data_IF_498543568970
#
_entry.id   IF_498543568970
#
_cell.length_a   1.000
_cell.length_b   1.000
_cell.length_c   1.000
_cell.angle_alpha   90.00
_cell.angle_beta   90.00
_cell.angle_gamma   90.00
#
_symmetry.space_group_name_H-M   'P 1'
#
loop_
_entity.id
_entity.type
_entity.pdbx_description
1 polymer ?
#
# COMPACT_ATOMS: atom_id res chain seq x y z
N UNK A 1 -36.46 -14.15 11.34
CA UNK A 1 -36.23 -13.03 10.65
C UNK A 1 -35.30 -11.72 11.59
N UNK A 2 -34.88 -12.03 12.76
CA UNK A 2 -34.00 -11.29 13.73
C UNK A 2 -32.54 -12.32 13.48
N UNK A 3 -32.53 -13.12 12.76
CA UNK A 3 -31.01 -13.63 12.16
C UNK A 3 -30.98 -12.95 11.02
N UNK A 4 -31.72 -12.94 9.59
CA UNK A 4 -31.46 -12.13 8.85
C UNK A 4 -31.13 -10.84 9.09
N UNK A 5 -31.95 -9.87 10.02
CA UNK A 5 -31.66 -8.55 10.38
C UNK A 5 -30.73 -8.17 11.34
N UNK A 6 -29.89 -9.36 11.72
CA UNK A 6 -28.48 -9.83 12.35
C UNK A 6 -27.28 -9.76 10.94
N UNK A 7 -27.62 -10.67 10.08
CA UNK A 7 -26.67 -10.26 9.09
C UNK A 7 -26.73 -8.99 8.46
N UNK A 8 -27.69 -8.71 7.75
CA UNK A 8 -27.75 -7.04 6.92
C UNK A 8 -27.29 -6.32 7.61
N UNK A 9 -27.20 -5.91 9.49
CA UNK A 9 -26.23 -5.33 10.42
C UNK A 9 -25.21 -5.47 10.13
N UNK A 10 -24.51 -6.94 10.29
CA UNK A 10 -23.26 -7.29 10.05
C UNK A 10 -22.26 -6.29 8.60
N UNK A 11 -23.31 -7.01 7.63
CA UNK A 11 -23.46 -5.94 6.07
C UNK A 11 -22.86 -4.81 6.22
N UNK A 12 -23.73 -3.66 6.80
CA UNK A 12 -23.35 -2.67 6.96
C UNK A 12 -22.65 -2.30 7.85
N UNK A 13 -22.31 -3.12 9.15
CA UNK A 13 -21.06 -2.50 9.52
C UNK A 13 -19.85 -2.81 8.68
N UNK A 14 -19.02 -4.16 8.17
CA UNK A 14 -18.12 -4.09 7.10
C UNK A 14 -18.22 -2.85 5.81
N UNK A 15 -19.57 -2.64 5.56
CA UNK A 15 -19.43 -1.54 4.52
C UNK A 15 -19.12 0.03 5.16
N UNK A 16 -19.36 0.23 5.92
CA UNK A 16 -18.86 1.48 6.73
C UNK A 16 -17.30 1.09 6.86
N UNK A 17 -16.58 0.29 7.66
CA UNK A 17 -15.10 -0.27 7.80
C UNK A 17 -14.71 -0.24 6.97
N UNK A 18 -15.00 -0.47 5.14
CA UNK A 18 -14.57 -0.36 4.16
C UNK A 18 -14.42 1.61 3.52
N UNK A 19 -15.44 2.11 3.53
CA UNK A 19 -15.48 3.42 3.39
C UNK A 19 -14.81 3.96 4.20
N UNK A 20 -14.31 3.38 5.76
CA UNK A 20 -13.06 4.26 6.64
C UNK A 20 -12.10 4.36 5.84
N UNK A 21 -11.46 2.99 5.32
CA UNK A 21 -10.25 3.14 4.78
C UNK A 21 -9.85 3.50 3.17
N UNK A 22 -10.93 3.84 2.41
CA UNK A 22 -11.05 4.48 1.46
C UNK A 22 -11.40 5.56 1.24
N UNK A 23 -11.89 6.31 2.56
CA UNK A 23 -11.76 7.49 2.71
C UNK A 23 -10.90 8.48 3.81
N UNK A 24 -10.69 7.82 4.54
CA UNK A 24 -9.50 8.73 5.49
C UNK A 24 -7.74 8.02 5.03
N UNK A 25 -7.08 9.37 4.66
CA UNK A 25 -6.13 8.92 3.56
C UNK A 25 -5.15 8.91 4.50
N UNK A 26 -3.60 8.32 4.47
CA UNK A 26 -2.56 8.27 5.33
C UNK A 26 -2.33 9.54 5.42
N UNK A 27 -2.00 9.91 6.70
CA UNK A 27 -1.54 11.25 7.31
C UNK A 27 -0.45 11.84 6.27
N UNK A 28 -0.61 13.13 5.50
CA UNK A 28 0.28 14.00 4.63
C UNK A 28 1.21 13.76 5.37
N UNK A 29 1.72 14.55 6.61
CA UNK A 29 2.70 14.84 6.84
C UNK A 29 3.88 13.82 7.39
N UNK A 30 3.28 12.52 7.54
CA UNK A 30 3.91 11.00 7.80
C UNK A 30 4.56 10.87 6.48
N UNK A 31 3.82 11.01 5.17
CA UNK A 31 4.41 10.80 4.12
C UNK A 31 5.49 11.54 3.50
N UNK A 32 5.36 12.88 3.78
CA UNK A 32 6.16 14.19 3.57
C UNK A 32 7.30 13.59 4.41
N UNK A 33 7.50 13.29 5.70
CA UNK A 33 8.77 12.90 6.42
C UNK A 33 9.63 12.03 6.17
N UNK A 34 8.73 10.91 5.73
CA UNK A 34 9.60 9.65 4.99
C UNK A 34 10.12 10.15 3.69
N UNK A 35 9.23 10.83 3.01
CA UNK A 35 10.08 11.38 2.04
C UNK A 35 11.37 11.90 1.93
N UNK A 36 11.25 12.63 2.72
CA UNK A 36 12.43 13.66 3.10
C UNK A 36 13.17 13.02 3.58
N UNK A 37 13.20 12.07 4.71
CA UNK A 37 14.38 11.35 5.30
C UNK A 37 14.66 9.90 4.02
N UNK A 38 13.75 9.89 3.12
CA UNK A 38 14.62 8.74 1.72
C UNK A 38 14.97 9.70 1.04
N UNK A 39 15.00 11.24 0.61
CA UNK A 39 16.30 11.92 0.31
C UNK A 39 17.53 11.99 1.04
N UNK A 40 17.39 12.35 2.26
CA UNK A 40 18.65 12.54 2.87
C UNK A 40 19.22 10.99 2.59
N UNK A 41 18.99 10.05 3.19
CA UNK A 41 19.71 8.56 2.52
C UNK A 41 19.84 8.58 1.50
N UNK A 42 19.77 9.04 0.50
CA UNK A 42 20.08 8.93 -0.84
C UNK A 42 21.11 9.52 -1.18
N UNK A 43 21.30 10.74 -0.41
CA UNK A 43 22.35 11.82 -0.51
C UNK A 43 23.56 11.19 0.46
N UNK A 44 23.38 10.41 1.69
CA UNK A 44 24.18 10.05 2.86
C UNK A 44 25.22 8.74 2.15
N UNK A 45 24.25 7.54 1.53
CA UNK A 45 24.61 6.51 1.27
C UNK A 45 25.79 6.27 0.47
N UNK A 46 25.75 7.28 -0.63
CA UNK A 46 27.35 7.15 -1.20
C UNK A 46 28.55 7.83 -0.60
N UNK A 47 28.37 9.13 0.09
CA UNK A 47 29.18 9.24 1.15
C UNK A 47 29.86 8.28 2.10
N UNK A 48 28.87 7.55 2.83
CA UNK A 48 29.25 6.90 3.94
C UNK A 48 29.82 5.52 3.03
N UNK A 49 29.22 4.77 2.17
CA UNK A 49 29.94 3.70 1.44
C UNK A 49 31.12 3.90 0.99
N UNK A 50 31.47 4.77 0.23
CA UNK A 50 32.95 5.78 -0.01
C UNK A 50 33.90 5.42 0.99
N UNK A 51 33.53 5.31 2.81
CA UNK A 51 34.20 5.45 2.79
C UNK A 51 34.61 3.77 3.71
N UNK A 52 34.10 3.14 3.23
CA UNK A 52 34.32 1.69 3.78
C UNK A 52 34.52 0.51 2.40
N UNK A 53 34.24 1.45 1.30
CA UNK A 53 34.24 0.45 -0.13
C UNK A 53 35.20 0.58 -0.95
N UNK A 54 36.39 0.41 -0.60
CA UNK A 54 37.81 0.92 -1.31
C UNK A 54 38.13 1.24 -3.28
N UNK A 55 36.95 -0.31 -3.51
CA UNK A 55 37.22 -0.51 -4.88
C UNK A 55 35.56 0.47 -4.90
N UNK A 56 36.04 1.22 -6.55
CA UNK A 56 34.96 2.54 -6.85
C UNK A 56 33.52 1.54 -7.57
N UNK A 57 33.80 0.06 -8.30
CA UNK A 57 32.73 -0.49 -8.46
C UNK A 57 31.72 -1.29 -7.88
N UNK A 58 32.48 -2.10 -6.38
CA UNK A 58 31.44 -2.45 -5.99
C UNK A 58 30.55 -1.24 -4.71
N UNK A 59 31.55 -0.10 -4.23
CA UNK A 59 31.09 0.82 -3.75
C UNK A 59 29.53 1.29 -5.22
N UNK A 60 29.43 1.48 -6.26
CA UNK A 60 28.98 2.20 -6.97
C UNK A 60 27.33 0.98 -6.74
N UNK A 61 27.31 -0.63 -6.69
CA UNK A 61 26.77 -1.44 -6.32
C UNK A 61 26.07 -1.34 -4.89
N UNK A 62 26.88 -1.25 -4.11
CA UNK A 62 26.32 -1.35 -2.76
C UNK A 62 25.63 -0.36 -2.53
N UNK A 63 25.46 1.03 -3.23
CA UNK A 63 25.38 2.11 -2.76
C UNK A 63 24.05 2.36 -3.61
N UNK A 64 24.03 1.78 -4.84
CA UNK A 64 22.82 1.49 -5.62
C UNK A 64 21.65 0.62 -4.82
N UNK A 65 21.78 -0.53 -4.49
CA UNK A 65 21.09 -1.74 -3.91
C UNK A 65 20.47 -0.88 -2.41
N UNK A 66 21.42 -0.35 -1.95
CA UNK A 66 20.69 0.05 -0.69
C UNK A 66 19.67 0.94 -0.64
N UNK A 67 20.07 1.97 -1.38
CA UNK A 67 18.83 3.22 -2.03
C UNK A 67 17.96 2.58 -2.73
N UNK A 68 17.93 1.62 -3.21
CA UNK A 68 16.81 1.24 -4.44
C UNK A 68 16.25 0.41 -3.28
N UNK A 69 16.57 -0.30 -2.78
CA UNK A 69 15.61 -1.35 -1.41
C UNK A 69 14.52 -0.32 -1.09
N UNK A 70 15.01 0.65 -0.25
CA UNK A 70 14.16 1.50 0.54
C UNK A 70 13.38 2.23 -0.04
N UNK A 71 13.70 2.70 -1.65
CA UNK A 71 12.68 3.66 -2.70
C UNK A 71 12.09 2.59 -3.23
N UNK A 72 11.94 0.93 -3.46
CA UNK A 72 11.36 0.12 -3.45
C UNK A 72 10.34 -0.17 -2.80
N UNK A 73 10.55 -0.11 -1.40
CA UNK A 73 9.47 -0.39 -0.18
C UNK A 73 8.99 0.24 0.34
N UNK A 74 9.38 2.39 0.28
CA UNK A 74 8.23 3.04 -0.58
C UNK A 74 7.34 2.86 -0.96
N UNK A 75 7.87 2.94 -2.64
CA UNK A 75 6.74 2.63 -3.73
C UNK A 75 5.55 1.65 -3.40
N UNK A 76 5.87 0.16 -2.79
CA UNK A 76 5.46 -0.45 -2.52
C UNK A 76 4.36 -0.21 -1.55
N UNK A 77 4.68 0.30 0.00
CA UNK A 77 3.95 1.26 0.90
C UNK A 77 2.70 2.02 0.30
N UNK A 78 3.29 3.04 -0.97
CA UNK A 78 2.44 4.07 -1.02
C UNK A 78 0.92 3.04 -2.07
N UNK A 79 1.82 2.57 -2.66
CA UNK A 79 0.47 1.39 -3.16
C UNK A 79 -1.05 0.55 -2.80
N UNK A 80 -0.04 -0.03 -1.43
CA UNK A 80 -1.00 -0.78 -0.75
C UNK A 80 -1.70 0.03 0.13
N UNK A 81 -1.28 1.20 0.25
CA UNK A 81 -2.59 2.57 1.03
C UNK A 81 -4.03 2.83 0.20
N UNK A 82 -3.93 2.47 -1.21
CA UNK A 82 -4.73 2.32 -1.74
C UNK A 82 -5.81 1.53 -2.82
N UNK A 83 -6.03 0.05 -1.40
CA UNK A 83 -6.49 -0.62 -2.36
C UNK A 83 -7.75 -0.56 -2.89
N UNK A 84 -8.66 0.35 -2.95
CA UNK A 84 -10.14 0.60 -3.61
C UNK A 84 -9.38 1.12 -5.25
N UNK A 85 -8.85 1.18 -5.39
CA UNK A 85 -8.41 2.24 -7.07
C UNK A 85 -8.94 1.71 -8.16
N UNK A 86 -7.76 1.71 -8.96
CA UNK A 86 -7.90 1.62 -10.26
C UNK A 86 -7.04 0.77 -10.73
N UNK A 87 -5.97 0.51 -9.84
CA UNK A 87 -4.29 0.03 -10.32
C UNK A 87 -4.34 -1.53 -10.24
N UNK A 88 -3.62 -2.34 -10.94
CA UNK A 88 -3.11 -3.86 -11.53
C UNK A 88 -3.22 -4.58 -10.16
N UNK A 89 -3.01 -3.76 -8.70
CA UNK A 89 -2.74 -4.18 -7.37
C UNK A 89 -4.06 -4.16 -7.09
N UNK A 90 -5.02 -3.71 -7.34
CA UNK A 90 -5.79 -3.03 -6.34
C UNK A 90 -7.28 -4.13 -6.18
N UNK A 91 -8.28 -3.53 -5.60
CA UNK A 91 -9.37 -4.61 -5.38
C UNK A 91 -10.59 -4.67 -6.19
N UNK A 92 -10.76 -5.67 -6.71
CA UNK A 92 -12.05 -5.21 -8.19
C UNK A 92 -13.10 -5.78 -7.51
N UNK A 93 -13.29 -4.94 -6.94
CA UNK A 93 -14.52 -4.60 -6.51
C UNK A 93 -16.16 -4.93 -7.31
N UNK A 94 -15.66 -4.82 -9.05
CA UNK A 94 -16.86 -5.18 -10.05
C UNK A 94 -16.91 -6.13 -10.08
N UNK A 95 -15.28 -7.04 -9.70
CA UNK A 95 -16.00 -8.59 -10.08
C UNK A 95 -16.66 -9.16 -8.33
N UNK A 96 -16.30 -8.86 -7.50
CA UNK A 96 -16.82 -9.19 -6.14
C UNK A 96 -18.35 -8.83 -6.17
N UNK A 97 -18.79 -7.73 -6.66
CA UNK A 97 -20.22 -7.70 -6.69
C UNK A 97 -21.00 -7.94 -7.62
N UNK A 98 -20.35 -8.54 -8.63
CA UNK A 98 -20.96 -9.22 -9.46
C UNK A 98 -21.10 -10.63 -9.32
N UNK A 99 -19.89 -11.71 -8.44
CA UNK A 99 -19.85 -13.29 -7.95
C UNK A 99 -20.74 -12.50 -6.95
N UNK A 100 -21.55 -11.48 -5.82
CA UNK A 100 -22.31 -11.19 -4.85
C UNK A 100 -23.75 -11.43 -5.51
N UNK A 101 -23.98 -10.96 -6.66
CA UNK A 101 -25.14 -11.30 -7.51
C UNK A 101 -25.37 -12.68 -7.78
N UNK A 102 -24.54 -13.04 -8.47
CA UNK A 102 -24.39 -14.67 -8.88
C UNK A 102 -25.11 -15.07 -7.44
N UNK A 103 -24.33 -15.18 -6.51
CA UNK A 103 -25.04 -16.28 -5.34
C UNK A 103 -25.98 -16.04 -4.90
N UNK A 104 -26.94 -15.01 -4.80
CA UNK A 104 -28.37 -14.27 -4.37
C UNK A 104 -29.31 -15.01 -5.39
N UNK A 105 -28.66 -14.71 -6.99
CA UNK A 105 -29.42 -15.69 -7.62
C UNK A 105 -29.75 -17.54 -7.57
N UNK A 106 -28.59 -18.10 -6.91
CA UNK A 106 -28.85 -19.62 -6.30
C UNK A 106 -29.68 -19.32 -5.09
N UNK A 107 -30.27 -18.35 -4.80
CA UNK A 107 -31.15 -18.30 -3.67
C UNK A 107 -32.47 -18.38 -4.08
N UNK A 108 -32.54 -17.93 -5.28
CA UNK A 108 -34.14 -17.79 -5.90
C UNK A 108 -34.72 -19.51 -6.72
#
# INVERSE_FOLDING_TARGET
LSRAFQEIANGMVAFHDAIKISTIPFPFPYAQMCECLLMMHWLVTPIVVAQYVATPWWAGLFTFLLVFVYWSLNGISVEIENPFGMDANDIDAATMQCEMNRHLMLLL
#
